data_IF_381259839652
#
_entry.id   IF_381259839652
#
_cell.length_a   1.000
_cell.length_b   1.000
_cell.length_c   1.000
_cell.angle_alpha   90.00
_cell.angle_beta   90.00
_cell.angle_gamma   90.00
#
_symmetry.space_group_name_H-M   'P 1'
#
loop_
_entity.id
_entity.type
_entity.pdbx_description
1 polymer ?
#
# COMPACT_ATOMS: atom_id res chain seq x y z
N UNK A 1 51.72 -18.10 1.88
CA UNK A 1 50.02 -18.83 2.46
C UNK A 1 49.02 -18.26 3.16
N UNK A 2 49.37 -17.53 4.38
CA UNK A 2 48.16 -16.67 5.25
C UNK A 2 47.80 -15.37 4.37
N UNK A 3 48.26 -14.88 3.18
CA UNK A 3 48.39 -14.03 2.74
C UNK A 3 46.86 -13.46 1.58
N UNK A 4 47.14 -15.29 1.15
CA UNK A 4 46.06 -15.41 -0.10
C UNK A 4 44.69 -16.06 0.43
N UNK A 5 44.55 -16.75 2.13
CA UNK A 5 43.42 -16.68 3.08
C UNK A 5 42.72 -15.71 3.74
N UNK A 6 44.12 -14.51 3.86
CA UNK A 6 42.83 -12.99 4.22
C UNK A 6 42.59 -12.69 3.00
N UNK A 7 42.97 -12.72 1.72
CA UNK A 7 42.23 -12.01 0.75
C UNK A 7 41.21 -12.88 0.70
N UNK A 8 41.01 -14.24 0.39
CA UNK A 8 39.86 -14.56 -0.19
C UNK A 8 38.98 -14.12 1.04
N UNK A 9 39.02 -14.14 2.51
CA UNK A 9 37.64 -14.05 2.97
C UNK A 9 37.49 -12.81 3.11
N UNK A 10 38.39 -11.63 2.95
CA UNK A 10 38.43 -10.06 2.88
C UNK A 10 37.36 -10.01 1.45
N UNK A 11 37.65 -10.95 0.34
CA UNK A 11 37.09 -10.53 -0.89
C UNK A 11 35.08 -10.89 -1.09
N UNK A 12 35.49 -12.17 -0.15
CA UNK A 12 34.05 -12.64 0.26
C UNK A 12 32.48 -11.81 0.91
N UNK A 13 33.75 -11.20 1.81
CA UNK A 13 33.10 -10.11 2.77
C UNK A 13 32.23 -9.00 2.09
N UNK A 14 33.21 -8.36 1.94
CA UNK A 14 32.80 -7.14 0.80
C UNK A 14 31.88 -7.49 -0.08
N UNK A 15 31.67 -8.49 -0.80
CA UNK A 15 30.80 -9.04 -1.51
C UNK A 15 29.40 -8.79 -0.82
N UNK A 16 29.15 -9.60 0.51
CA UNK A 16 28.16 -10.20 1.34
C UNK A 16 27.92 -8.91 1.48
N UNK A 17 28.56 -7.91 2.27
CA UNK A 17 27.97 -6.57 2.71
C UNK A 17 27.68 -6.15 1.37
N UNK A 18 28.40 -6.13 0.12
CA UNK A 18 27.37 -5.10 -1.05
C UNK A 18 25.62 -5.93 -1.09
N UNK A 19 25.82 -7.33 -1.03
CA UNK A 19 24.73 -8.14 -1.30
C UNK A 19 23.57 -7.24 -0.27
N UNK A 20 24.12 -7.69 0.91
CA UNK A 20 23.08 -7.29 2.20
C UNK A 20 22.42 -5.46 1.88
N UNK A 21 23.09 -4.78 1.49
CA UNK A 21 23.50 -2.87 1.35
C UNK A 21 22.26 -3.01 0.01
N UNK A 22 22.30 -3.43 -1.10
CA UNK A 22 21.44 -3.62 -2.15
C UNK A 22 20.43 -4.77 -1.67
N UNK A 23 20.07 -4.95 -0.79
CA UNK A 23 18.64 -5.49 -0.10
C UNK A 23 18.01 -4.99 0.29
N UNK A 24 18.80 -4.49 1.22
CA UNK A 24 17.99 -3.11 1.89
C UNK A 24 17.67 -2.00 1.32
N UNK A 25 18.36 -1.80 0.15
CA UNK A 25 18.10 -0.94 -0.55
C UNK A 25 16.72 -0.84 -1.74
N UNK A 26 16.73 -2.13 -1.95
CA UNK A 26 15.50 -2.87 -2.56
C UNK A 26 13.99 -2.41 -1.89
N UNK A 27 14.45 -3.13 -0.56
CA UNK A 27 12.94 -3.25 0.05
C UNK A 27 12.58 -1.82 0.67
N UNK A 28 13.70 -0.78 1.18
CA UNK A 28 13.12 0.61 1.27
C UNK A 28 12.68 1.10 0.01
N UNK A 29 13.37 1.14 -0.86
CA UNK A 29 12.66 1.45 -2.18
C UNK A 29 10.97 0.64 -2.65
N UNK A 30 10.89 -0.12 -2.38
CA UNK A 30 9.39 -1.17 -2.70
C UNK A 30 8.61 -0.15 -1.60
N UNK A 31 8.95 -0.50 -0.22
CA UNK A 31 8.14 0.40 1.28
C UNK A 31 7.55 2.10 -0.09
N UNK A 32 8.77 2.66 0.43
CA UNK A 32 8.39 4.02 -0.07
C UNK A 32 7.78 4.40 -1.34
N UNK A 33 8.29 3.85 -2.50
CA UNK A 33 6.89 3.53 -3.67
C UNK A 33 5.44 3.10 -3.32
N UNK A 34 5.23 2.02 -2.45
CA UNK A 34 3.61 1.70 -2.47
C UNK A 34 2.93 2.94 -1.36
N UNK A 35 4.50 3.32 -0.49
CA UNK A 35 3.39 4.36 0.08
C UNK A 35 3.28 5.12 -0.39
N UNK A 36 4.11 5.46 -1.18
CA UNK A 36 3.77 7.25 -2.09
C UNK A 36 2.51 6.98 -3.04
N UNK A 37 2.67 5.61 -3.48
CA UNK A 37 1.05 5.30 -4.91
C UNK A 37 -0.28 5.03 -3.65
N UNK A 38 -0.08 4.58 -2.50
CA UNK A 38 -1.18 5.15 -1.51
C UNK A 38 -1.61 6.33 -1.43
N UNK A 39 -0.71 7.18 -1.42
CA UNK A 39 -0.75 8.50 -0.78
C UNK A 39 -1.62 9.31 -2.22
N UNK A 40 -0.62 8.80 -3.28
CA UNK A 40 -1.62 9.60 -4.61
C UNK A 40 -3.06 8.50 -4.61
N UNK A 41 -3.09 7.85 -4.58
CA UNK A 41 -4.44 6.93 -5.01
C UNK A 41 -5.31 7.63 -3.87
N UNK A 42 -4.89 7.84 -2.77
CA UNK A 42 -6.04 8.65 -1.87
C UNK A 42 -6.32 10.33 -2.46
N UNK A 43 -5.35 10.85 -2.82
CA UNK A 43 -5.43 12.27 -3.46
C UNK A 43 -5.96 12.26 -4.69
N UNK A 44 -6.21 11.56 -5.53
CA UNK A 44 -7.09 11.23 -6.79
C UNK A 44 -8.32 10.68 -6.15
N UNK A 45 -8.57 9.99 -5.35
CA UNK A 45 -9.86 9.40 -4.99
C UNK A 45 -10.82 10.66 -4.62
N UNK A 46 -10.09 11.66 -3.42
CA UNK A 46 -10.11 12.74 -2.89
C UNK A 46 -10.70 13.57 -3.84
N UNK A 47 -9.66 14.00 -4.99
CA UNK A 47 -10.11 15.16 -6.34
C UNK A 47 -11.39 14.63 -7.13
N UNK A 48 -11.92 13.78 -7.21
CA UNK A 48 -12.61 12.52 -8.42
C UNK A 48 -13.75 13.06 -7.30
N UNK A 49 -14.17 12.87 -6.11
CA UNK A 49 -14.96 12.74 -5.20
C UNK A 49 -15.32 14.46 -5.38
N UNK A 50 -14.49 15.55 -4.95
CA UNK A 50 -14.25 17.16 -4.89
C UNK A 50 -15.26 17.62 -6.44
N UNK A 51 -14.73 17.00 -7.56
CA UNK A 51 -14.92 16.94 -8.75
C UNK A 51 -16.58 16.72 -9.28
N UNK A 52 -16.74 15.52 -8.52
CA UNK A 52 -18.17 14.74 -8.56
C UNK A 52 -18.93 15.56 -7.83
N UNK A 53 -18.64 16.69 -6.67
CA UNK A 53 -19.11 16.86 -5.98
C UNK A 53 -19.94 18.75 -6.74
N UNK A 54 -18.99 19.11 -7.29
CA UNK A 54 -18.97 20.40 -7.91
C UNK A 54 -19.82 20.25 -9.32
N UNK A 55 -19.86 18.88 -9.87
CA UNK A 55 -20.50 18.88 -11.38
C UNK A 55 -22.01 18.47 -10.66
N UNK A 56 -22.31 17.65 -9.49
CA UNK A 56 -23.81 17.77 -9.11
C UNK A 56 -24.05 19.03 -8.48
N UNK A 57 -23.61 20.12 -8.12
CA UNK A 57 -23.68 20.90 -7.36
C UNK A 57 -23.99 21.94 -8.62
N UNK A 58 -23.79 21.86 -10.29
CA UNK A 58 -23.69 22.59 -11.05
C UNK A 58 -24.95 22.10 -11.37
N UNK A 59 -25.38 21.02 -11.49
CA UNK A 59 -26.80 20.31 -12.33
C UNK A 59 -28.10 20.64 -11.17
N UNK A 60 -27.69 20.64 -10.06
CA UNK A 60 -29.01 21.10 -9.00
C UNK A 60 -28.62 22.71 -8.68
N UNK A 61 -27.74 23.79 -9.39
CA UNK A 61 -27.62 24.90 -9.38
C UNK A 61 -27.70 25.24 -7.50
N UNK A 62 -27.04 24.38 -6.78
CA UNK A 62 -26.97 25.13 -4.70
C UNK A 62 -26.10 24.21 -5.15
N UNK A 63 -24.95 24.66 -4.02
CA UNK A 63 -23.74 24.04 -3.40
C UNK A 63 -24.19 23.34 -2.26
N UNK A 64 -24.71 23.70 -1.40
CA UNK A 64 -25.35 23.05 -0.62
C UNK A 64 -25.90 21.93 -0.67
N UNK A 65 -26.80 21.48 -1.82
CA UNK A 65 -27.41 20.31 -2.23
C UNK A 65 -26.40 19.11 -2.82
N UNK A 66 -25.70 19.74 -3.57
CA UNK A 66 -24.53 18.75 -4.05
C UNK A 66 -23.62 17.88 -3.11
N UNK A 67 -23.10 19.35 -2.13
CA UNK A 67 -22.39 18.68 -0.42
C UNK A 67 -23.24 17.41 0.15
N UNK A 68 -24.59 17.89 0.23
CA UNK A 68 -25.32 17.34 0.84
C UNK A 68 -25.62 15.76 0.34
N UNK A 69 -26.19 15.60 -1.16
CA UNK A 69 -26.28 14.32 -1.94
C UNK A 69 -24.81 13.76 -1.62
N UNK A 70 -23.24 14.46 -1.74
CA UNK A 70 -22.13 13.42 -1.87
C UNK A 70 -22.46 12.86 -0.33
N UNK A 71 -22.57 13.57 0.83
CA UNK A 71 -22.60 13.11 2.13
C UNK A 71 -22.97 12.00 2.18
N UNK A 72 -24.44 12.03 1.91
CA UNK A 72 -25.24 10.83 2.06
C UNK A 72 -24.89 9.41 1.43
N UNK A 73 -24.45 9.56 0.16
CA UNK A 73 -23.80 8.31 -0.60
C UNK A 73 -22.39 8.12 0.19
N UNK A 74 -21.67 9.11 1.10
CA UNK A 74 -20.80 8.43 1.70
C UNK A 74 -21.23 8.17 2.84
N UNK A 75 -22.20 8.30 3.74
CA UNK A 75 -23.17 7.57 4.59
C UNK A 75 -23.73 5.96 4.37
N UNK A 76 -24.41 6.17 2.88
CA UNK A 76 -24.95 4.85 2.73
C UNK A 76 -23.59 3.72 2.31
N UNK A 77 -22.62 4.39 2.06
CA UNK A 77 -21.57 3.44 1.80
C UNK A 77 -21.07 3.21 3.06
N UNK A 78 -20.93 3.64 3.82
CA UNK A 78 -20.08 3.40 5.34
C UNK A 78 -21.26 2.33 6.25
N UNK A 79 -22.73 2.93 6.04
CA UNK A 79 -23.43 1.61 6.51
C UNK A 79 -23.11 0.16 6.05
N UNK A 80 -23.12 0.41 4.37
CA UNK A 80 -23.29 -1.07 3.67
C UNK A 80 -21.82 -1.74 4.46
N UNK A 81 -20.72 -1.01 4.58
CA UNK A 81 -19.89 -0.89 4.74
C UNK A 81 -19.52 -1.68 6.44
N UNK A 82 -20.32 -0.91 7.50
CA UNK A 82 -20.48 -1.36 8.84
C UNK A 82 -21.43 -2.93 8.65
N UNK A 83 -22.12 -3.29 8.21
CA UNK A 83 -22.56 -4.35 8.19
C UNK A 83 -22.53 -5.52 7.44
N UNK A 84 -21.42 -5.21 6.56
CA UNK A 84 -20.38 -6.38 5.31
C UNK A 84 -18.97 -6.38 6.32
N UNK A 85 -18.55 -5.47 7.22
CA UNK A 85 -17.26 -5.19 7.53
C UNK A 85 -16.76 -6.19 8.40
N UNK A 86 -17.70 -7.42 8.90
CA UNK A 86 -17.26 -8.62 9.81
C UNK A 86 -16.79 -9.44 8.86
N UNK A 87 -17.10 -9.64 7.86
CA UNK A 87 -17.03 -10.43 6.70
C UNK A 87 -15.94 -9.93 5.99
N UNK A 88 -15.45 -8.91 5.49
CA UNK A 88 -14.56 -7.79 5.23
C UNK A 88 -13.07 -8.27 5.59
N UNK A 89 -13.43 -7.99 7.14
CA UNK A 89 -12.19 -8.12 7.85
C UNK A 89 -11.52 -9.65 7.92
N UNK A 90 -12.37 -10.63 7.72
CA UNK A 90 -12.39 -11.89 8.01
C UNK A 90 -11.24 -12.52 7.02
N UNK A 91 -12.02 -12.00 5.60
CA UNK A 91 -11.32 -12.37 4.37
C UNK A 91 -9.76 -11.58 3.84
N UNK A 92 -9.82 -10.32 4.48
CA UNK A 92 -8.63 -9.47 4.27
C UNK A 92 -7.63 -10.13 4.95
N UNK A 93 -7.58 -10.52 6.73
CA UNK A 93 -6.65 -10.95 7.45
C UNK A 93 -6.36 -12.24 6.72
N UNK A 94 -7.23 -13.52 6.41
CA UNK A 94 -7.25 -14.58 5.92
C UNK A 94 -6.01 -14.73 5.07
N UNK A 95 -6.19 -13.51 4.17
CA UNK A 95 -5.36 -13.11 2.74
C UNK A 95 -4.08 -12.54 2.49
N UNK A 96 -3.79 -11.72 3.76
CA UNK A 96 -2.71 -11.06 4.43
C UNK A 96 -1.93 -12.48 4.97
N UNK A 97 -2.43 -13.16 5.57
CA UNK A 97 -1.96 -14.29 6.42
C UNK A 97 -1.33 -15.52 5.25
N UNK A 98 -2.00 -16.03 4.37
CA UNK A 98 -1.81 -16.49 3.49
C UNK A 98 -0.54 -15.98 2.46
N UNK A 99 -0.74 -14.53 2.45
CA UNK A 99 0.29 -14.22 1.15
C UNK A 99 1.87 -13.90 1.91
N UNK A 100 1.50 -13.78 3.37
CA UNK A 100 2.96 -13.35 4.29
C UNK A 100 3.45 -14.83 4.62
N UNK A 101 2.74 -15.39 4.53
CA UNK A 101 2.98 -17.26 5.25
C UNK A 101 3.65 -17.66 4.03
N UNK A 102 3.15 -17.58 2.39
CA UNK A 102 3.49 -18.20 1.15
C UNK A 102 5.10 -17.57 1.28
N UNK A 103 5.37 -16.01 1.11
CA UNK A 103 6.35 -15.53 1.08
C UNK A 103 7.70 -15.55 1.76
N UNK A 104 7.75 -16.21 3.36
CA UNK A 104 8.35 -16.83 4.11
C UNK A 104 8.71 -18.55 3.87
N UNK A 105 8.10 -19.02 3.38
CA UNK A 105 7.81 -20.58 3.08
C UNK A 105 8.71 -20.88 1.57
N UNK A 106 8.99 -19.70 0.42
CA UNK A 106 9.29 -19.55 -0.50
C UNK A 106 10.81 -19.20 -0.32
N UNK A 107 11.06 -18.20 0.64
CA UNK A 107 12.36 -17.97 0.91
C UNK A 107 13.27 -18.70 1.31
N UNK A 108 12.60 -20.09 2.01
CA UNK A 108 13.66 -21.22 2.91
C UNK A 108 14.01 -22.09 1.94
N UNK A 109 13.81 -22.54 0.25
CA UNK A 109 14.28 -23.12 -0.53
C UNK A 109 15.29 -22.84 -1.23
#
# INVERSE_FOLDING_TARGET
MFIFIKNFIHKKWCVFRNEIIQTLISIMTEIFLNFLLLIFFIMIFFFVSLSLCFFLSFYVGNYVIGFGILTFSYLLIFIITFFFGKKISRFFIKSLLNKYFIKFFDNKK
#
